data_IF_708185283113
#
_entry.id   IF_708185283113
#
_cell.length_a   1.000
_cell.length_b   1.000
_cell.length_c   1.000
_cell.angle_alpha   90.00
_cell.angle_beta   90.00
_cell.angle_gamma   90.00
#
_symmetry.space_group_name_H-M   'P 1'
#
loop_
_entity.id
_entity.type
_entity.pdbx_description
1 polymer ?
#
# COMPACT_ATOMS: atom_id res chain seq x y z
N UNK A 1 17.06 -15.18 -14.14
CA UNK A 1 16.37 -15.03 -12.53
C UNK A 1 17.53 -14.05 -11.93
N UNK A 2 16.26 -13.01 -11.59
CA UNK A 2 17.22 -11.90 -10.90
C UNK A 2 17.05 -12.61 -9.00
N UNK A 3 17.79 -11.63 -8.35
CA UNK A 3 17.72 -12.36 -7.11
C UNK A 3 16.57 -12.08 -6.50
N UNK A 4 16.08 -11.22 -6.64
CA UNK A 4 14.17 -10.86 -6.37
C UNK A 4 13.54 -12.15 -6.52
N UNK A 5 13.79 -12.94 -7.48
CA UNK A 5 12.88 -14.03 -8.37
C UNK A 5 13.63 -15.53 -7.41
N UNK A 6 14.32 -15.50 -7.00
CA UNK A 6 15.65 -16.55 -6.37
C UNK A 6 14.73 -16.38 -4.94
N UNK A 7 14.59 -15.40 -3.98
CA UNK A 7 14.48 -15.02 -3.35
C UNK A 7 12.28 -15.53 -2.86
N UNK A 8 11.48 -15.09 -3.53
CA UNK A 8 10.55 -15.12 -4.11
C UNK A 8 10.24 -16.65 -4.24
N UNK A 9 10.81 -17.61 -5.09
CA UNK A 9 10.84 -18.99 -5.04
C UNK A 9 11.07 -19.06 -3.75
N UNK A 10 12.13 -19.38 -3.19
CA UNK A 10 12.60 -19.95 -1.58
C UNK A 10 11.08 -19.81 -0.44
N UNK A 11 10.74 -18.31 -0.21
CA UNK A 11 9.79 -18.03 0.56
C UNK A 11 8.43 -18.80 0.50
N UNK A 12 8.14 -19.12 -1.35
CA UNK A 12 6.97 -19.93 -1.89
C UNK A 12 6.96 -21.30 -1.05
N UNK A 13 8.23 -22.05 -1.23
CA UNK A 13 8.80 -23.47 -1.05
C UNK A 13 9.12 -23.36 0.33
N UNK A 14 8.99 -22.26 1.41
CA UNK A 14 9.05 -22.26 3.01
C UNK A 14 7.36 -22.70 3.44
N UNK A 15 6.19 -21.48 2.61
CA UNK A 15 5.44 -21.78 2.57
C UNK A 15 4.51 -22.57 2.58
N UNK A 16 4.76 -23.43 1.05
CA UNK A 16 4.45 -25.16 0.58
C UNK A 16 4.52 -25.90 1.74
N UNK A 17 6.32 -26.11 2.16
CA UNK A 17 6.37 -26.69 3.09
C UNK A 17 5.71 -26.90 4.39
N UNK A 18 5.33 -25.41 5.08
CA UNK A 18 4.74 -25.21 6.07
C UNK A 18 3.03 -25.67 5.83
N UNK A 19 3.02 -25.57 5.04
CA UNK A 19 1.63 -25.84 4.27
C UNK A 19 0.57 -27.32 4.24
N UNK A 20 2.47 -28.10 3.57
CA UNK A 20 2.43 -29.19 3.71
C UNK A 20 2.46 -30.35 4.47
N UNK A 21 3.20 -29.50 6.13
CA UNK A 21 3.55 -30.09 7.10
C UNK A 21 1.92 -30.01 8.06
N UNK A 22 1.39 -28.99 7.69
CA UNK A 22 -0.40 -29.07 8.16
C UNK A 22 -1.02 -30.19 7.62
N UNK A 23 -1.00 -29.86 6.26
CA UNK A 23 -2.28 -30.77 6.17
C UNK A 23 -1.78 -32.51 6.02
N UNK A 24 -0.46 -32.41 6.30
CA UNK A 24 -0.14 -34.19 6.81
C UNK A 24 -0.54 -34.32 8.21
N UNK A 25 -0.49 -32.94 9.17
CA UNK A 25 -0.71 -33.41 10.40
C UNK A 25 -2.26 -33.63 10.70
N UNK A 26 -3.00 -32.67 10.36
CA UNK A 26 -4.22 -32.86 10.54
C UNK A 26 -5.57 -33.64 9.17
N UNK A 27 -4.83 -35.00 9.03
CA UNK A 27 -5.45 -35.84 7.71
C UNK A 27 -6.47 -35.33 6.87
N UNK A 28 -5.89 -34.01 6.73
CA UNK A 28 -6.94 -33.28 5.75
C UNK A 28 -6.47 -33.73 4.17
N UNK A 29 -5.55 -34.73 3.97
CA UNK A 29 -5.15 -34.65 2.58
C UNK A 29 -6.82 -35.28 1.86
N UNK A 30 -7.62 -36.13 2.20
CA UNK A 30 -8.83 -36.43 1.60
C UNK A 30 -9.75 -35.22 1.69
N UNK A 31 -10.07 -34.23 2.35
CA UNK A 31 -11.01 -33.32 2.25
C UNK A 31 -10.65 -31.95 1.79
N UNK A 32 -11.77 -32.03 1.06
CA UNK A 32 -11.79 -30.76 0.07
C UNK A 32 -11.66 -29.08 0.48
N UNK A 33 -12.13 -29.16 2.13
CA UNK A 33 -12.27 -27.82 2.75
C UNK A 33 -11.44 -27.77 3.62
N UNK A 34 -10.36 -26.72 3.87
CA UNK A 34 -10.22 -26.51 5.12
C UNK A 34 -10.89 -24.55 5.81
N UNK A 35 -11.16 -25.29 7.22
CA UNK A 35 -11.29 -24.09 7.97
C UNK A 35 -10.50 -23.64 8.98
N UNK A 36 -9.92 -22.57 8.98
CA UNK A 36 -8.95 -21.92 9.91
C UNK A 36 -9.96 -20.67 11.25
N UNK A 37 -9.40 -21.50 12.45
CA UNK A 37 -9.50 -20.29 13.20
C UNK A 37 -8.49 -19.87 13.98
N UNK A 38 -8.51 -18.53 14.45
CA UNK A 38 -7.40 -17.68 14.63
C UNK A 38 -6.79 -18.31 16.25
N UNK A 39 -7.62 -18.78 16.90
CA UNK A 39 -7.47 -19.23 18.61
C UNK A 39 -7.30 -20.73 18.45
N UNK A 40 -7.45 -21.14 17.31
CA UNK A 40 -7.18 -23.09 18.00
C UNK A 40 -5.81 -23.55 18.71
N UNK A 41 -5.95 -23.57 19.59
CA UNK A 41 -4.32 -24.37 20.18
C UNK A 41 -4.16 -25.56 19.47
N UNK A 42 -2.87 -25.67 19.00
CA UNK A 42 -2.07 -26.65 18.21
C UNK A 42 -1.22 -26.36 16.53
N UNK A 43 -2.03 -25.25 16.13
CA UNK A 43 -1.51 -24.86 15.16
C UNK A 43 -0.97 -23.52 14.86
N UNK A 44 0.03 -22.87 15.01
CA UNK A 44 0.44 -21.79 15.42
C UNK A 44 0.57 -21.21 14.15
N UNK A 45 -0.06 -20.98 12.99
CA UNK A 45 0.22 -19.88 12.03
C UNK A 45 0.04 -18.86 12.44
N UNK A 46 1.07 -18.17 12.21
CA UNK A 46 1.07 -16.77 12.66
C UNK A 46 -0.06 -15.65 12.39
N UNK A 47 -1.36 -15.62 13.07
CA UNK A 47 -2.53 -15.22 13.08
C UNK A 47 -2.28 -14.04 11.65
N UNK A 48 -0.94 -13.54 11.07
CA UNK A 48 -0.60 -12.72 9.84
C UNK A 48 -0.87 -13.10 9.06
N UNK A 49 -0.26 -14.49 8.95
CA UNK A 49 0.05 -15.48 7.67
C UNK A 49 -1.54 -16.11 7.06
N UNK A 50 -2.35 -15.93 7.89
CA UNK A 50 -3.54 -16.73 7.45
C UNK A 50 -4.43 -16.09 6.12
N UNK A 51 -4.24 -15.16 5.73
CA UNK A 51 -4.53 -14.64 4.14
C UNK A 51 -3.75 -15.03 3.48
N UNK A 52 -2.44 -15.25 3.44
CA UNK A 52 -1.44 -15.70 3.03
C UNK A 52 -1.72 -17.38 2.97
N UNK A 53 -1.67 -17.66 3.54
CA UNK A 53 -1.85 -19.41 3.28
C UNK A 53 -3.15 -19.77 2.66
N UNK A 54 -4.28 -19.07 3.05
CA UNK A 54 -5.63 -19.35 2.71
C UNK A 54 -5.62 -18.86 0.99
N UNK A 55 -4.94 -17.89 0.39
CA UNK A 55 -4.53 -17.63 -1.00
C UNK A 55 -3.85 -19.12 -1.87
N UNK A 56 -2.94 -19.37 -0.75
CA UNK A 56 -2.15 -20.12 -1.76
C UNK A 56 -2.88 -21.63 -1.60
N UNK A 57 -3.62 -22.33 -0.60
CA UNK A 57 -4.38 -23.31 -0.50
C UNK A 57 -5.44 -22.92 -1.42
N UNK A 58 -6.64 -21.69 -1.57
CA UNK A 58 -7.04 -21.72 -2.99
C UNK A 58 -7.04 -21.62 -4.38
N UNK A 59 -5.41 -21.02 -4.75
CA UNK A 59 -4.54 -21.24 -5.50
C UNK A 59 -4.23 -23.09 -6.32
N UNK A 60 -4.25 -23.66 -4.99
CA UNK A 60 -3.95 -25.29 -4.69
C UNK A 60 -5.55 -25.84 -5.00
N UNK A 61 -6.37 -25.06 -5.17
CA UNK A 61 -7.93 -25.72 -5.60
C UNK A 61 -8.90 -25.96 -4.02
N UNK A 62 -8.13 -25.64 -2.80
CA UNK A 62 -8.96 -26.08 -1.97
C UNK A 62 -9.86 -25.08 -1.55
N UNK A 63 -11.11 -25.37 -1.10
CA UNK A 63 -12.24 -24.23 -0.37
C UNK A 63 -11.46 -23.79 1.10
N UNK A 64 -11.27 -22.72 1.02
CA UNK A 64 -10.74 -22.18 2.03
C UNK A 64 -11.86 -21.04 3.06
N UNK A 65 -12.40 -21.41 4.41
CA UNK A 65 -13.26 -20.70 4.97
C UNK A 65 -12.52 -20.01 6.44
N UNK A 66 -12.62 -18.96 5.93
CA UNK A 66 -11.57 -18.02 6.79
C UNK A 66 -12.89 -17.40 8.09
N UNK A 67 -12.60 -17.92 8.96
CA UNK A 67 -13.62 -16.87 10.59
C UNK A 67 -12.92 -15.93 10.90
N UNK A 68 -13.65 -14.74 10.64
CA UNK A 68 -13.00 -13.87 11.03
C UNK A 68 -13.56 -12.66 12.91
N UNK A 69 -13.26 -12.56 13.44
CA UNK A 69 -13.62 -11.44 14.51
C UNK A 69 -13.59 -10.00 14.05
N UNK A 70 -14.13 -9.43 13.51
CA UNK A 70 -13.61 -8.50 12.56
C UNK A 70 -13.51 -7.27 13.46
N UNK A 71 -12.40 -6.27 13.46
CA UNK A 71 -12.93 -4.94 14.43
C UNK A 71 -13.66 -4.22 13.75
N UNK A 72 -14.42 -3.69 14.31
CA UNK A 72 -15.14 -2.64 13.02
C UNK A 72 -14.80 -0.76 13.62
N UNK A 73 -14.31 -0.86 12.60
CA UNK A 73 -13.42 0.80 12.38
C UNK A 73 -14.10 1.45 11.74
N UNK A 74 -15.79 2.26 11.91
CA UNK A 74 -16.22 2.60 10.83
C UNK A 74 -15.64 3.78 10.84
N UNK A 75 -14.69 4.37 9.62
CA UNK A 75 -14.33 5.86 9.40
C UNK A 75 -14.97 6.54 8.70
N UNK A 76 -16.91 6.30 9.00
CA UNK A 76 -17.59 7.51 7.99
C UNK A 76 -18.25 8.03 9.16
N UNK A 77 -18.47 7.02 10.29
CA UNK A 77 -19.55 7.99 11.07
C UNK A 77 -18.94 8.62 12.53
N UNK A 78 -17.69 8.49 12.73
CA UNK A 78 -17.26 8.98 14.01
C UNK A 78 -16.49 10.16 13.49
N UNK A 79 -15.51 9.52 12.20
CA UNK A 79 -14.61 10.85 12.05
C UNK A 79 -15.26 12.60 11.61
N UNK A 80 -16.29 12.78 11.31
CA UNK A 80 -16.93 14.12 11.42
C UNK A 80 -17.15 14.34 12.61
N UNK A 81 -17.57 13.48 13.56
CA UNK A 81 -17.78 14.17 14.81
C UNK A 81 -16.67 14.96 15.56
N UNK A 82 -15.62 14.29 15.49
CA UNK A 82 -14.26 14.57 16.54
C UNK A 82 -13.49 15.58 16.03
N UNK A 83 -13.47 16.20 14.72
CA UNK A 83 -12.44 16.70 13.55
C UNK A 83 -13.34 18.17 13.67
N UNK A 84 -12.21 18.92 14.18
CA UNK A 84 -12.67 20.56 14.40
C UNK A 84 -12.24 21.39 12.89
N UNK A 85 -10.87 20.16 12.13
CA UNK A 85 -10.44 20.21 11.05
C UNK A 85 -10.12 19.43 10.39
N UNK A 86 -10.66 18.97 9.08
CA UNK A 86 -10.88 17.42 8.86
C UNK A 86 -8.75 17.21 8.45
N UNK A 87 -8.48 16.24 8.64
CA UNK A 87 -7.43 16.01 8.55
C UNK A 87 -7.20 14.92 7.18
N UNK A 88 -6.28 15.75 6.24
CA UNK A 88 -6.24 14.98 5.02
C UNK A 88 -6.04 13.35 5.27
N UNK A 89 -7.02 12.49 4.74
CA UNK A 89 -6.27 10.99 4.95
C UNK A 89 -5.71 10.83 3.82
N UNK A 90 -4.00 11.04 3.39
CA UNK A 90 -3.38 10.09 2.28
C UNK A 90 -4.35 9.05 2.15
N UNK A 91 -3.96 8.30 0.47
CA UNK A 91 -4.29 7.59 0.11
C UNK A 91 -3.56 5.76 0.58
N UNK A 92 -2.25 6.20 1.51
CA UNK A 92 -1.71 5.05 2.01
C UNK A 92 -2.41 5.13 3.56
N UNK A 93 -2.78 5.87 4.04
CA UNK A 93 -3.72 5.61 5.69
C UNK A 93 -5.15 5.47 4.91
N UNK A 94 -5.60 5.72 4.23
CA UNK A 94 -6.82 4.89 3.78
C UNK A 94 -6.87 3.08 3.46
N UNK A 95 -5.35 3.00 3.13
CA UNK A 95 -5.32 1.73 2.66
C UNK A 95 -5.22 0.82 4.39
N UNK A 96 -4.27 1.53 4.87
CA UNK A 96 -3.91 0.96 5.98
C UNK A 96 -5.27 0.82 6.48
N UNK A 97 -5.96 1.40 7.04
CA UNK A 97 -7.30 1.33 7.48
C UNK A 97 -8.08 0.45 7.19
N UNK A 98 -8.41 0.27 5.75
CA UNK A 98 -9.07 -1.30 5.46
C UNK A 98 -8.32 -2.00 5.94
N UNK A 99 -7.10 -2.19 5.35
CA UNK A 99 -6.63 -3.26 5.79
C UNK A 99 -6.85 -3.45 7.67
N UNK A 100 -6.58 -2.79 8.54
CA UNK A 100 -7.30 -3.34 9.81
C UNK A 100 -8.38 -3.00 10.50
N UNK A 101 -9.03 -3.11 9.08
CA UNK A 101 -10.74 -3.24 9.26
C UNK A 101 -10.89 -4.84 9.19
N UNK A 102 -10.30 -5.62 8.28
CA UNK A 102 -10.26 -6.86 7.31
C UNK A 102 -8.99 -7.72 8.22
N UNK A 103 -7.98 -6.99 9.00
CA UNK A 103 -6.83 -7.37 9.93
C UNK A 103 -6.77 -6.81 11.14
N UNK A 104 -6.97 -7.45 12.33
CA UNK A 104 -6.92 -6.54 13.43
C UNK A 104 -5.44 -6.57 13.56
N UNK A 105 -4.19 -6.97 13.06
CA UNK A 105 -3.05 -6.71 12.56
C UNK A 105 -2.42 -6.68 11.68
N UNK A 106 -1.46 -5.10 11.27
CA UNK A 106 -0.86 -4.42 10.14
C UNK A 106 0.52 -3.74 10.51
N UNK A 107 1.34 -4.80 9.31
CA UNK A 107 2.69 -4.12 8.97
C UNK A 107 2.74 -3.01 8.26
N UNK A 108 2.59 -1.87 8.52
CA UNK A 108 2.89 -0.45 8.02
C UNK A 108 4.27 -0.01 7.31
N UNK A 109 4.57 0.25 6.55
CA UNK A 109 6.29 0.03 5.58
C UNK A 109 5.71 1.91 5.34
N UNK A 110 6.34 2.72 6.67
CA UNK A 110 6.05 4.05 6.40
C UNK A 110 7.49 4.57 6.09
N UNK A 111 7.41 5.54 4.86
CA UNK A 111 8.41 6.40 4.23
C UNK A 111 9.17 7.23 4.79
N UNK A 112 8.12 7.85 5.85
CA UNK A 112 8.76 8.89 7.12
C UNK A 112 8.26 8.59 8.47
N UNK A 113 8.47 9.37 9.65
CA UNK A 113 8.05 9.59 10.59
C UNK A 113 6.94 10.43 11.12
N UNK A 114 7.11 11.48 9.86
CA UNK A 114 5.62 12.38 9.78
C UNK A 114 4.06 11.47 9.62
N UNK A 115 4.13 10.34 8.58
CA UNK A 115 3.68 9.41 7.93
C UNK A 115 3.29 8.34 9.11
N UNK A 116 4.27 8.09 10.04
CA UNK A 116 3.91 6.90 11.14
C UNK A 116 3.19 7.82 12.28
N UNK A 117 3.35 9.17 12.36
CA UNK A 117 2.39 10.05 13.01
C UNK A 117 0.97 10.22 13.04
N UNK A 118 0.98 10.89 11.55
CA UNK A 118 -0.32 10.98 10.97
C UNK A 118 -1.50 9.36 10.84
N UNK A 119 -0.39 8.47 11.22
CA UNK A 119 -1.65 7.22 10.63
C UNK A 119 -2.15 6.77 13.08
N UNK A 120 -1.29 7.64 13.49
CA UNK A 120 -1.09 6.99 15.05
C UNK A 120 -2.53 8.02 15.57
N UNK A 121 -2.27 9.49 15.08
CA UNK A 121 -3.37 10.45 15.54
C UNK A 121 -4.56 9.88 14.69
N UNK A 122 -4.80 9.59 13.77
CA UNK A 122 -5.71 9.23 12.89
C UNK A 122 -6.39 7.91 13.69
N UNK A 123 -5.82 7.14 14.65
CA UNK A 123 -6.46 5.71 15.06
C UNK A 123 -6.59 6.43 16.28
N UNK A 124 -5.89 7.52 16.88
CA UNK A 124 -6.32 7.85 18.33
C UNK A 124 -7.72 8.20 18.38
N UNK A 125 -8.03 8.87 17.25
CA UNK A 125 -9.19 9.69 16.89
C UNK A 125 -10.50 8.90 16.09
N UNK A 126 -10.40 8.07 15.32
CA UNK A 126 -11.00 6.83 14.86
C UNK A 126 -11.40 5.99 15.91
N UNK A 127 -10.94 5.31 17.21
CA UNK A 127 -10.92 4.85 18.32
C UNK A 127 -10.75 5.56 19.60
N UNK A 128 -11.68 6.55 20.12
CA UNK A 128 -11.24 7.70 21.20
C UNK A 128 -11.72 6.47 22.53
N UNK A 129 -11.81 5.16 22.38
CA UNK A 129 -12.02 4.75 24.12
C UNK A 129 -11.30 3.77 23.99
N UNK A 130 -10.48 3.60 22.86
CA UNK A 130 -9.44 2.16 23.13
C UNK A 130 -8.15 2.71 23.58
N UNK A 131 -7.38 2.38 24.55
CA UNK A 131 -6.44 2.55 25.12
C UNK A 131 -5.03 2.30 24.35
N UNK A 132 -4.43 2.81 23.38
CA UNK A 132 -2.78 3.03 23.06
C UNK A 132 -1.66 2.62 23.65
N UNK A 133 -1.42 1.62 23.71
CA UNK A 133 0.45 1.91 23.76
C UNK A 133 1.55 1.86 22.67
N UNK A 134 2.13 3.01 22.62
CA UNK A 134 3.16 2.97 21.23
C UNK A 134 4.51 2.67 22.13
N UNK A 135 5.15 1.55 21.45
CA UNK A 135 6.20 1.05 21.85
C UNK A 135 7.42 1.44 21.38
N UNK A 136 8.38 2.55 21.20
CA UNK A 136 9.66 2.89 21.00
C UNK A 136 11.28 2.35 21.03
N UNK A 137 12.19 2.68 20.20
CA UNK A 137 13.26 2.25 20.95
C UNK A 137 13.65 2.32 22.07
N UNK A 138 13.93 3.55 22.19
CA UNK A 138 14.67 4.45 23.38
C UNK A 138 14.05 5.53 24.14
N UNK A 139 14.08 6.15 25.48
CA UNK A 139 13.69 6.85 26.12
C UNK A 139 13.80 8.52 25.36
N UNK A 140 14.45 8.69 24.69
CA UNK A 140 14.32 10.01 23.41
C UNK A 140 13.50 9.67 22.70
N UNK A 141 13.48 9.03 21.85
CA UNK A 141 12.11 8.26 21.37
C UNK A 141 10.87 8.88 22.27
N UNK A 142 10.67 8.54 22.92
CA UNK A 142 9.28 8.57 23.63
C UNK A 142 9.08 9.97 24.02
N UNK A 143 10.34 10.79 24.47
CA UNK A 143 10.31 12.43 24.63
C UNK A 143 9.78 12.86 23.72
N UNK A 144 10.35 12.61 22.01
CA UNK A 144 10.52 13.20 21.08
C UNK A 144 8.87 12.81 20.88
N UNK A 145 8.84 11.52 20.22
CA UNK A 145 6.94 11.28 19.69
C UNK A 145 6.21 11.66 20.84
N UNK A 146 6.27 11.74 22.15
CA UNK A 146 5.74 12.42 22.71
C UNK A 146 5.02 13.88 22.94
N UNK A 147 6.17 14.98 22.50
CA UNK A 147 6.58 16.42 22.14
C UNK A 147 5.43 16.16 20.75
N UNK A 148 5.72 15.27 19.98
CA UNK A 148 4.99 15.12 18.41
C UNK A 148 3.69 15.05 18.75
N UNK A 149 3.05 13.92 19.52
CA UNK A 149 1.62 13.88 19.70
C UNK A 149 1.11 14.41 21.39
N UNK A 150 1.80 15.60 21.35
CA UNK A 150 0.94 16.53 22.57
C UNK A 150 -0.34 17.16 22.13
N UNK A 151 -1.07 17.08 20.67
CA UNK A 151 -2.29 17.16 20.57
C UNK A 151 -3.06 15.96 21.04
N UNK A 152 -2.93 15.05 21.50
CA UNK A 152 -3.58 13.89 22.25
C UNK A 152 -4.10 14.28 23.47
N UNK A 153 -5.17 14.46 23.94
CA UNK A 153 -5.50 14.07 25.20
C UNK A 153 -4.88 13.04 25.99
N UNK A 154 -4.09 13.20 27.36
CA UNK A 154 -3.81 12.29 27.95
C UNK A 154 -2.81 11.14 27.77
N UNK A 155 -1.85 11.94 27.25
CA UNK A 155 -0.72 11.22 27.10
C UNK A 155 0.14 11.04 28.21
N UNK A 156 0.58 9.66 28.85
CA UNK A 156 1.46 9.09 29.95
C UNK A 156 3.31 9.34 29.21
N UNK A 157 4.06 9.67 29.94
CA UNK A 157 5.06 9.69 29.45
C UNK A 157 5.96 8.71 30.77
N UNK A 158 6.97 7.46 30.45
CA UNK A 158 7.58 6.93 31.91
C UNK A 158 8.38 8.10 33.16
N UNK A 159 8.41 8.48 33.73
CA UNK A 159 8.88 9.98 34.14
C UNK A 159 8.54 10.83 34.97
N UNK A 160 7.18 11.03 34.30
CA UNK A 160 6.01 12.54 34.33
C UNK A 160 4.92 12.18 35.07
N UNK A 161 4.42 13.10 35.99
CA UNK A 161 3.42 13.11 36.42
C UNK A 161 2.13 12.12 35.84
N UNK A 162 1.33 11.45 36.45
CA UNK A 162 0.45 11.07 35.73
C UNK A 162 0.03 9.29 36.20
N UNK A 163 -0.82 8.60 36.47
CA UNK A 163 -0.39 7.42 36.06
C UNK A 163 -0.98 6.75 34.79
N UNK A 164 -0.11 5.44 34.65
CA UNK A 164 -0.10 4.75 33.35
C UNK A 164 -1.63 4.13 33.34
N UNK A 165 -2.03 4.12 34.05
CA UNK A 165 -3.85 3.16 34.06
C UNK A 165 -4.89 4.24 33.53
N UNK A 166 -4.45 5.18 33.76
CA UNK A 166 -5.61 6.51 33.28
C UNK A 166 -5.49 7.26 31.95
N UNK A 167 -4.46 6.64 31.52
CA UNK A 167 -3.95 7.66 30.50
C UNK A 167 -4.43 6.93 29.10
N UNK A 168 -4.78 7.34 28.16
CA UNK A 168 -5.52 7.12 27.03
C UNK A 168 -4.44 6.56 26.01
N UNK A 169 -3.48 7.30 25.65
CA UNK A 169 -1.73 7.23 25.16
C UNK A 169 -0.82 6.68 26.00
N UNK A 170 -0.34 5.72 25.74
CA UNK A 170 1.14 5.14 26.73
C UNK A 170 1.97 5.32 25.62
N UNK A 171 2.93 5.95 26.23
CA UNK A 171 4.41 5.87 25.31
C UNK A 171 5.61 5.05 25.94
N UNK A 172 6.00 4.00 25.79
CA UNK A 172 7.04 3.51 26.69
C UNK A 172 8.53 2.83 25.27
N UNK A 173 9.43 2.38 26.29
CA UNK A 173 10.55 1.75 25.58
C UNK A 173 10.09 0.21 25.22
N UNK A 174 10.84 -0.33 24.04
CA UNK A 174 10.65 -2.00 24.36
C UNK A 174 11.78 -2.59 25.60
N UNK A 175 12.24 -1.88 26.46
CA UNK A 175 13.23 -2.11 27.63
C UNK A 175 12.52 -2.12 28.80
N UNK A 176 11.11 -1.15 28.46
CA UNK A 176 10.32 -0.78 29.90
C UNK A 176 9.94 -1.92 30.43
N UNK A 177 9.89 -1.95 31.36
CA UNK A 177 10.18 -3.51 32.18
C UNK A 177 8.48 -3.69 33.02
N UNK A 178 7.32 -2.88 32.66
CA UNK A 178 6.04 -3.26 33.33
C UNK A 178 4.93 -2.55 32.66
N UNK A 179 5.09 -2.19 31.10
CA UNK A 179 3.81 -1.76 30.48
C UNK A 179 2.73 -2.84 30.98
N UNK A 180 2.77 -4.53 31.28
CA UNK A 180 1.97 -5.15 31.18
C UNK A 180 1.23 -4.80 32.10
N UNK A 181 1.73 -4.35 33.64
CA UNK A 181 0.45 -4.70 34.71
C UNK A 181 -0.42 -2.72 34.34
N UNK A 182 0.00 -2.32 33.13
CA UNK A 182 -0.64 -1.07 32.71
C UNK A 182 -2.42 -1.62 31.65
N UNK A 183 -2.44 -3.06 31.45
CA UNK A 183 -3.26 -3.81 30.90
C UNK A 183 -4.38 -3.06 30.23
N UNK A 184 -5.72 -3.73 29.36
CA UNK A 184 -6.23 -2.85 28.57
C UNK A 184 -6.36 -2.24 27.59
N UNK A 185 -4.79 -2.49 26.82
CA UNK A 185 -4.61 -1.89 25.79
C UNK A 185 -5.42 -2.61 24.32
N UNK A 186 -6.41 -1.39 23.88
CA UNK A 186 -6.86 -1.93 22.34
C UNK A 186 -6.21 -1.64 21.42
N UNK A 187 -5.23 -1.25 21.07
CA UNK A 187 -4.10 -0.69 20.24
C UNK A 187 -2.80 -0.76 20.65
N UNK A 188 -2.13 -1.70 20.01
CA UNK A 188 -0.39 -1.57 20.53
C UNK A 188 0.11 -1.00 19.07
N UNK A 189 0.91 -0.17 19.13
CA UNK A 189 2.03 -0.05 17.99
C UNK A 189 3.34 -0.30 18.37
N UNK A 190 4.04 -0.59 17.49
CA UNK A 190 5.41 -0.72 17.52
C UNK A 190 6.20 0.23 16.33
N UNK A 191 7.01 1.53 16.80
CA UNK A 191 6.61 2.78 16.41
C UNK A 191 7.96 2.64 15.24
N UNK A 192 9.27 1.49 15.62
CA UNK A 192 10.37 1.32 15.11
C UNK A 192 10.48 -0.36 14.86
N UNK A 193 9.21 -1.40 14.20
CA UNK A 193 9.31 -2.40 14.08
C UNK A 193 10.31 -3.21 12.90
N UNK A 194 11.38 -2.48 12.37
CA UNK A 194 12.53 -2.82 11.64
C UNK A 194 13.59 -3.45 13.19
N UNK A 195 13.43 -2.76 14.12
CA UNK A 195 14.14 -2.84 14.97
C UNK A 195 13.94 -4.29 15.86
N UNK A 196 12.98 -4.74 15.22
CA UNK A 196 12.17 -6.09 15.69
C UNK A 196 12.52 -7.34 14.53
N UNK A 197 13.11 -6.82 13.88
CA UNK A 197 13.59 -8.18 12.68
C UNK A 197 14.52 -8.98 12.94
N UNK A 198 15.14 -8.74 14.20
CA UNK A 198 16.45 -9.83 14.78
C UNK A 198 15.77 -10.41 15.84
N UNK A 199 15.37 -11.73 15.67
CA UNK A 199 14.84 -13.06 16.01
C UNK A 199 14.65 -12.69 17.74
N UNK A 200 15.11 -12.50 18.19
CA UNK A 200 14.92 -12.35 19.54
C UNK A 200 14.23 -11.10 20.04
N UNK A 201 13.98 -10.48 18.84
CA UNK A 201 12.97 -9.28 19.42
C UNK A 201 11.72 -9.39 18.60
N UNK A 202 11.47 -10.06 17.95
CA UNK A 202 10.16 -11.23 17.65
C UNK A 202 9.44 -12.22 18.47
N UNK A 203 10.50 -12.89 18.92
CA UNK A 203 10.70 -13.22 19.89
C UNK A 203 9.62 -13.09 21.27
N UNK A 204 10.45 -12.06 21.96
CA UNK A 204 9.78 -11.04 22.96
C UNK A 204 8.36 -10.44 22.28
N UNK A 205 8.14 -9.76 21.18
CA UNK A 205 6.51 -8.97 20.84
C UNK A 205 5.85 -10.68 21.01
N UNK A 206 6.35 -11.55 20.19
CA UNK A 206 5.41 -13.09 20.48
C UNK A 206 5.07 -13.59 21.86
N UNK A 207 6.25 -13.85 22.43
CA UNK A 207 6.11 -14.39 24.19
C UNK A 207 5.32 -13.28 24.84
N UNK A 208 5.47 -11.94 24.32
CA UNK A 208 4.94 -11.01 25.26
C UNK A 208 3.05 -11.44 25.22
N UNK A 209 2.41 -12.15 24.47
CA UNK A 209 0.78 -12.14 24.44
C UNK A 209 -0.01 -11.11 24.27
N UNK A 210 0.38 -10.08 24.29
CA UNK A 210 -0.49 -8.62 23.97
C UNK A 210 -2.06 -9.14 23.43
N UNK A 211 -2.66 -8.67 24.55
CA UNK A 211 -4.43 -9.19 24.06
C UNK A 211 -4.82 -7.84 23.91
N UNK A 212 -4.09 -7.11 22.86
CA UNK A 212 -4.66 -5.95 21.92
C UNK A 212 -5.59 -6.80 20.90
N UNK A 213 -6.65 -5.99 20.30
CA UNK A 213 -7.26 -6.55 19.68
C UNK A 213 -6.82 -5.54 18.04
N UNK A 214 -6.10 -4.35 18.28
CA UNK A 214 -5.16 -3.90 17.27
C UNK A 214 -3.72 -3.69 17.32
N UNK A 215 -2.75 -4.03 16.62
CA UNK A 215 -1.68 -4.34 16.28
C UNK A 215 -1.20 -4.37 14.88
N UNK A 216 -0.30 -2.99 15.23
CA UNK A 216 0.78 -2.24 14.01
C UNK A 216 1.85 -2.61 14.36
N UNK A 217 2.68 -2.76 13.46
CA UNK A 217 4.28 -2.12 13.55
C UNK A 217 4.54 -1.35 12.29
N UNK A 218 5.51 -0.42 12.52
CA UNK A 218 5.70 0.62 11.57
C UNK A 218 7.32 0.43 11.33
N UNK A 219 7.73 0.17 9.91
CA UNK A 219 8.96 -0.22 9.49
C UNK A 219 9.77 -0.01 7.95
N UNK A 220 10.32 -0.46 7.81
CA UNK A 220 10.78 0.15 6.58
C UNK A 220 9.83 -0.87 5.36
N UNK A 221 10.57 -0.07 4.21
CA UNK A 221 9.77 -0.91 3.15
C UNK A 221 10.11 -1.98 2.37
N UNK A 222 9.11 -3.02 2.52
CA UNK A 222 9.37 -4.00 1.53
C UNK A 222 10.59 -4.51 1.41
N UNK A 223 11.55 -3.80 0.09
CA UNK A 223 12.32 -3.69 -0.22
C UNK A 223 13.54 -4.18 0.43
N UNK A 224 13.56 -3.61 1.32
CA UNK A 224 14.52 -3.72 2.39
C UNK A 224 15.25 -5.11 3.61
N UNK A 225 13.70 -5.97 3.65
CA UNK A 225 13.65 -7.00 4.30
C UNK A 225 13.38 -8.28 3.06
N UNK A 226 14.30 -9.51 3.75
CA UNK A 226 14.78 -10.21 3.15
C UNK A 226 12.90 -11.45 3.19
N UNK A 227 12.84 -12.26 2.51
CA UNK A 227 12.08 -12.79 2.00
C UNK A 227 11.04 -13.57 3.58
N UNK A 228 12.54 -14.50 4.18
CA UNK A 228 12.06 -14.69 5.59
C UNK A 228 11.24 -13.69 6.64
N UNK A 229 12.38 -12.13 6.51
CA UNK A 229 11.62 -11.88 7.27
C UNK A 229 10.59 -11.12 6.75
N UNK A 230 10.02 -10.86 5.81
CA UNK A 230 8.82 -10.80 5.57
C UNK A 230 8.02 -11.79 6.38
N UNK A 231 8.15 -12.66 6.00
CA UNK A 231 7.45 -13.87 6.81
C UNK A 231 7.34 -13.88 7.80
N UNK A 232 8.74 -13.75 8.90
CA UNK A 232 8.61 -13.21 10.36
C UNK A 232 7.98 -11.96 10.31
N UNK A 233 7.47 -11.30 9.99
CA UNK A 233 6.53 -10.12 10.21
C UNK A 233 5.41 -10.27 10.31
N UNK A 234 5.44 -10.47 9.06
CA UNK A 234 3.99 -11.07 8.47
C UNK A 234 3.11 -11.84 9.56
N UNK A 235 3.74 -12.55 9.59
CA UNK A 235 3.32 -13.88 11.19
C UNK A 235 3.09 -12.85 11.93
N UNK A 236 3.71 -12.11 12.47
CA UNK A 236 3.96 -11.55 14.01
C UNK A 236 2.81 -10.14 14.01
N UNK A 237 2.70 -9.56 12.75
CA UNK A 237 2.15 -8.16 12.87
C UNK A 237 1.03 -8.43 11.46
N UNK A 238 0.90 -9.16 10.97
CA UNK A 238 -0.29 -9.28 10.23
C UNK A 238 0.00 -9.02 8.46
N UNK A 239 -0.68 -8.76 7.38
CA UNK A 239 0.00 -8.12 6.48
C UNK A 239 0.42 -6.76 6.22
N UNK A 240 1.73 -7.09 5.46
CA UNK A 240 2.58 -6.28 5.06
C UNK A 240 1.62 -5.24 4.05
N UNK A 241 1.10 -4.05 4.69
CA UNK A 241 0.71 -2.40 3.96
C UNK A 241 2.27 -1.89 3.43
N UNK A 242 3.19 -1.93 2.45
CA UNK A 242 3.61 -1.37 1.91
C UNK A 242 2.77 0.08 0.47
N UNK A 243 3.19 1.40 0.82
CA UNK A 243 2.88 2.06 -0.50
C UNK A 243 3.30 1.00 -0.98
N UNK A 244 2.37 0.88 -2.47
CA UNK A 244 3.16 0.41 -3.85
C UNK A 244 4.65 1.50 -4.00
N UNK A 245 5.02 0.29 -4.17
CA UNK A 245 6.56 1.16 -4.43
C UNK A 245 6.81 1.90 -5.53
N UNK A 246 6.61 3.07 -4.97
CA UNK A 246 6.82 4.19 -6.05
C UNK A 246 7.41 3.96 -7.41
N UNK A 247 6.59 3.13 -8.74
CA UNK A 247 7.20 3.56 -9.69
C UNK A 247 7.92 4.27 -9.31
N UNK A 248 8.99 5.02 -10.13
CA UNK A 248 9.84 6.46 -9.94
C UNK A 248 8.93 6.27 -11.19
N UNK A 249 8.03 7.02 -11.43
CA UNK A 249 7.55 8.01 -12.39
C UNK A 249 7.41 8.89 -12.55
N UNK A 250 8.90 9.13 -13.97
CA UNK A 250 9.31 10.50 -14.20
C UNK A 250 7.97 11.06 -14.61
N UNK A 251 7.47 12.56 -13.86
CA UNK A 251 6.08 12.98 -14.78
C UNK A 251 7.24 14.18 -15.88
N UNK A 252 6.77 14.12 -16.97
CA UNK A 252 7.99 14.95 -18.06
C UNK A 252 6.48 15.66 -18.10
N UNK A 253 6.71 17.08 -18.05
CA UNK A 253 5.59 17.90 -18.50
C UNK A 253 6.24 18.32 -19.97
N UNK A 254 6.20 17.95 -21.04
CA UNK A 254 6.01 18.88 -22.26
C UNK A 254 5.27 19.86 -22.97
N UNK A 255 6.07 21.16 -23.37
CA UNK A 255 5.29 21.97 -24.16
C UNK A 255 5.15 21.87 -25.79
N UNK A 256 3.46 22.21 -25.44
CA UNK A 256 2.73 21.94 -26.91
C UNK A 256 3.21 23.07 -27.75
N UNK A 257 3.51 22.77 -29.27
CA UNK A 257 3.45 23.98 -30.23
C UNK A 257 2.08 24.76 -30.19
N UNK A 258 2.23 25.70 -30.54
CA UNK A 258 0.95 26.73 -30.37
C UNK A 258 -0.02 26.31 -30.86
N UNK A 259 -1.28 26.39 -30.80
CA UNK A 259 -2.75 25.62 -30.98
C UNK A 259 -3.29 26.83 -31.34
N UNK A 260 -3.90 27.22 -32.37
CA UNK A 260 -4.60 28.19 -32.60
C UNK A 260 -6.08 27.89 -32.47
N UNK A 261 -6.34 28.55 -31.71
CA UNK A 261 -7.37 28.32 -30.57
C UNK A 261 -8.54 29.22 -31.54
N UNK A 262 -9.82 28.45 -32.03
CA UNK A 262 -10.87 29.84 -32.55
C UNK A 262 -11.63 29.55 -31.51
N UNK A 263 -12.68 30.89 -31.07
CA UNK A 263 -13.62 31.13 -30.26
C UNK A 263 -14.82 30.27 -30.76
N UNK A 264 -15.19 29.28 -30.20
CA UNK A 264 -16.42 28.58 -29.79
C UNK A 264 -17.53 28.56 -28.32
N UNK A 265 -18.76 28.37 -28.43
CA UNK A 265 -19.56 28.65 -27.24
C UNK A 265 -19.36 27.14 -25.99
N UNK A 266 -18.72 26.38 -26.51
CA UNK A 266 -19.00 25.30 -25.31
C UNK A 266 -17.78 24.44 -24.55
N UNK A 267 -17.89 24.18 -23.87
CA UNK A 267 -16.00 23.49 -23.09
C UNK A 267 -16.27 21.99 -24.07
N UNK A 268 -16.88 21.43 -24.39
CA UNK A 268 -16.39 19.93 -24.44
C UNK A 268 -16.41 19.95 -25.88
N UNK A 269 -17.60 20.48 -27.06
CA UNK A 269 -16.88 20.57 -28.33
C UNK A 269 -15.65 21.20 -28.33
N UNK A 270 -15.46 22.31 -27.66
CA UNK A 270 -14.06 22.83 -28.02
C UNK A 270 -12.84 21.68 -27.55
N UNK A 271 -12.98 21.21 -26.49
CA UNK A 271 -12.08 19.76 -26.38
C UNK A 271 -12.17 19.11 -27.57
N UNK A 272 -13.11 18.34 -28.11
CA UNK A 272 -12.98 17.69 -29.07
C UNK A 272 -12.48 18.31 -30.43
N UNK A 273 -13.06 19.76 -30.67
CA UNK A 273 -12.01 19.89 -32.05
C UNK A 273 -10.97 20.54 -32.28
N UNK A 274 -10.71 21.09 -30.98
CA UNK A 274 -9.74 21.87 -31.09
C UNK A 274 -7.81 21.12 -30.12
N UNK A 275 -8.53 20.18 -29.11
CA UNK A 275 -7.39 19.39 -28.56
C UNK A 275 -7.77 17.99 -28.89
N UNK A 276 -8.96 17.26 -29.44
CA UNK A 276 -8.46 15.98 -30.25
C UNK A 276 -8.09 16.18 -31.36
N UNK A 277 -8.72 17.30 -32.24
CA UNK A 277 -9.04 17.19 -33.41
C UNK A 277 -7.67 18.04 -34.44
N UNK A 278 -6.59 18.69 -33.56
CA UNK A 278 -5.71 19.44 -33.75
C UNK A 278 -4.46 18.35 -34.54
N UNK A 279 -4.06 18.60 -35.63
CA UNK A 279 -3.14 17.76 -36.34
C UNK A 279 -1.70 18.10 -35.68
N UNK A 280 -1.47 19.03 -35.80
CA UNK A 280 0.04 19.64 -34.94
C UNK A 280 -0.06 18.48 -33.76
N UNK A 281 -0.69 18.93 -32.48
CA UNK A 281 -0.43 18.64 -31.44
C UNK A 281 -0.74 16.99 -31.43
N UNK A 282 -1.44 16.25 -32.18
CA UNK A 282 -1.22 14.68 -32.37
C UNK A 282 -0.24 14.15 -33.27
N UNK A 283 0.54 14.64 -34.24
CA UNK A 283 1.83 14.29 -34.70
C UNK A 283 2.62 14.78 -33.57
N UNK A 284 3.01 15.20 -32.81
CA UNK A 284 3.47 15.78 -31.86
C UNK A 284 3.72 14.92 -30.50
N UNK A 285 2.34 14.40 -30.37
CA UNK A 285 2.35 13.22 -29.89
C UNK A 285 2.97 11.79 -30.03
N UNK A 286 2.09 11.58 -31.26
CA UNK A 286 2.88 10.41 -31.94
C UNK A 286 4.48 10.65 -32.27
N UNK A 287 4.62 11.51 -32.61
CA UNK A 287 6.10 12.04 -32.52
C UNK A 287 7.11 11.69 -31.14
N UNK A 288 6.62 11.89 -30.58
CA UNK A 288 7.25 11.74 -28.85
C UNK A 288 7.22 10.08 -28.59
N UNK A 289 5.55 9.59 -28.98
CA UNK A 289 5.53 8.37 -28.93
C UNK A 289 6.37 7.23 -29.33
N UNK A 290 6.75 7.49 -30.77
CA UNK A 290 7.65 6.57 -31.09
C UNK A 290 9.32 7.05 -30.78
N UNK A 291 9.88 8.19 -30.20
CA UNK A 291 10.75 8.47 -30.10
C UNK A 291 11.25 8.02 -28.49
N UNK A 292 10.33 7.61 -27.26
CA UNK A 292 10.63 6.95 -26.45
C UNK A 292 10.10 5.41 -26.11
N UNK A 293 9.38 5.15 -27.22
CA UNK A 293 8.67 3.48 -28.21
C UNK A 293 10.49 2.90 -28.22
N UNK A 294 11.32 3.37 -29.01
CA UNK A 294 12.13 3.18 -29.61
C UNK A 294 13.66 3.38 -28.80
N UNK A 295 13.60 4.50 -28.34
CA UNK A 295 15.19 4.49 -27.13
C UNK A 295 15.04 4.68 -26.04
N UNK A 296 13.54 4.62 -25.50
CA UNK A 296 13.00 4.96 -23.98
C UNK A 296 13.33 6.51 -23.82
N UNK A 297 12.92 7.29 -22.55
CA UNK A 297 13.45 8.12 -22.34
C UNK A 297 14.18 9.37 -23.37
N UNK A 298 15.62 8.58 -23.62
CA UNK A 298 16.55 9.24 -23.96
C UNK A 298 16.40 9.82 -25.41
N UNK A 299 15.50 9.26 -26.06
CA UNK A 299 14.88 9.40 -27.65
C UNK A 299 14.03 11.23 -27.09
N UNK A 300 13.74 11.77 -26.18
CA UNK A 300 12.99 12.59 -25.73
C UNK A 300 14.01 13.67 -26.93
N UNK A 301 14.99 14.29 -26.45
CA UNK A 301 16.11 15.47 -26.88
C UNK A 301 15.49 15.27 -28.65
N UNK A 302 14.82 14.63 -29.05
CA UNK A 302 14.77 14.41 -30.83
C UNK A 302 13.21 14.86 -31.13
N UNK A 303 12.81 15.57 -30.14
CA UNK A 303 11.56 15.70 -30.28
C UNK A 303 11.33 17.28 -29.61
N UNK A 304 12.76 18.23 -29.37
CA UNK A 304 12.98 19.55 -29.36
C UNK A 304 12.61 19.11 -27.99
N UNK A 305 13.03 18.54 -27.08
CA UNK A 305 12.83 18.81 -25.61
C UNK A 305 14.34 18.71 -24.53
N UNK A 306 13.97 20.52 -24.24
CA UNK A 306 15.42 20.46 -23.43
C UNK A 306 15.09 19.50 -22.47
N UNK A 307 16.18 18.53 -22.09
CA UNK A 307 16.51 17.95 -20.64
C UNK A 307 17.51 18.14 -20.21
N UNK A 308 17.43 18.48 -18.95
CA UNK A 308 17.99 19.07 -17.62
C UNK A 308 19.05 18.17 -17.57
N UNK A 309 19.12 16.87 -17.92
CA UNK A 309 20.05 15.49 -17.86
C UNK A 309 19.57 14.10 -18.62
N UNK A 310 19.87 14.18 -19.69
CA UNK A 310 19.71 12.68 -20.75
C UNK A 310 20.25 11.50 -19.76
N UNK A 311 21.23 11.77 -19.32
CA UNK A 311 22.10 10.51 -18.83
C UNK A 311 21.76 10.02 -17.99
N UNK A 312 20.65 10.45 -16.88
CA UNK A 312 20.04 9.82 -15.68
C UNK A 312 18.95 8.71 -16.49
N UNK A 313 18.73 8.48 -17.68
CA UNK A 313 17.44 8.28 -18.16
C UNK A 313 17.64 6.86 -18.64
N UNK A 314 17.05 5.64 -18.27
CA UNK A 314 17.52 4.28 -19.01
C UNK A 314 17.40 4.25 -20.25
N UNK A 315 18.53 3.45 -20.95
CA UNK A 315 17.86 3.10 -22.01
C UNK A 315 17.19 1.60 -22.63
N UNK A 316 16.63 1.80 -24.15
CA UNK A 316 16.20 0.83 -24.22
C UNK A 316 14.59 0.82 -24.27
N UNK A 317 14.62 0.19 -25.35
CA UNK A 317 12.39 -0.06 -25.68
C UNK A 317 11.81 -0.13 -24.44
N UNK A 318 10.59 0.72 -24.23
CA UNK A 318 10.06 0.20 -23.22
C UNK A 318 8.58 0.38 -23.77
N UNK A 319 7.63 -0.82 -23.13
CA UNK A 319 6.32 -0.74 -23.73
C UNK A 319 5.35 0.85 -23.25
N UNK A 320 5.05 1.24 -24.49
CA UNK A 320 4.46 2.69 -24.10
C UNK A 320 2.76 2.08 -24.42
N UNK A 321 1.95 3.39 -23.79
CA UNK A 321 0.77 3.53 -23.18
C UNK A 321 0.60 5.22 -23.77
N UNK A 322 -0.32 5.45 -24.69
CA UNK A 322 -1.12 6.34 -24.73
C UNK A 322 -2.40 6.96 -23.80
N UNK A 323 -3.06 7.79 -23.29
CA UNK A 323 -4.00 7.95 -22.66
C UNK A 323 -4.53 8.82 -23.36
N UNK A 324 -6.28 8.58 -24.15
CA UNK A 324 -6.91 9.49 -24.30
C UNK A 324 -8.09 9.43 -23.95
N UNK A 325 -9.31 10.21 -24.11
CA UNK A 325 -10.55 10.67 -23.54
C UNK A 325 -11.00 9.87 -24.03
N UNK A 326 -11.41 9.81 -26.12
CA UNK A 326 -12.32 9.32 -26.31
C UNK A 326 -11.89 8.47 -27.24
N UNK A 327 -12.57 7.25 -28.03
CA UNK A 327 -11.99 6.53 -29.06
C UNK A 327 -11.88 6.93 -30.39
N UNK A 328 -12.70 7.75 -30.82
CA UNK A 328 -12.47 8.83 -32.07
C UNK A 328 -10.87 9.56 -31.77
N UNK A 329 -10.46 10.26 -31.10
CA UNK A 329 -8.98 10.65 -31.05
C UNK A 329 -7.99 9.33 -30.96
N UNK A 330 -8.64 8.46 -30.23
CA UNK A 330 -7.58 7.00 -30.21
C UNK A 330 -7.73 6.77 -31.53
N UNK A 331 -8.64 6.26 -32.72
CA UNK A 331 -8.19 6.35 -33.74
C UNK A 331 -7.25 7.23 -34.56
N UNK A 332 -7.71 8.44 -34.66
CA UNK A 332 -7.10 9.23 -35.11
C UNK A 332 -5.39 9.69 -34.70
N UNK A 333 -4.99 9.41 -33.72
CA UNK A 333 -4.07 8.62 -33.43
C UNK A 333 -2.99 7.32 -33.55
N UNK A 334 -3.94 6.45 -33.91
CA UNK A 334 -4.18 5.17 -34.21
C UNK A 334 -3.55 5.27 -35.86
N UNK A 335 -4.10 6.38 -36.54
CA UNK A 335 -3.60 6.51 -38.32
C UNK A 335 -2.18 7.22 -37.88
N UNK A 336 -1.63 7.43 -37.16
CA UNK A 336 -0.48 8.23 -36.71
C UNK A 336 0.42 7.02 -36.55
N UNK A 337 -0.12 5.81 -35.89
CA UNK A 337 0.47 5.06 -35.45
C UNK A 337 0.46 3.78 -35.72
N UNK A 338 0.95 3.69 -36.87
CA UNK A 338 0.24 2.19 -37.89
C UNK A 338 0.58 0.55 -36.74
N UNK A 339 1.61 0.56 -36.44
CA UNK A 339 2.12 0.06 -35.47
C UNK A 339 1.87 -0.82 -34.20
N UNK A 340 1.01 0.54 -33.69
CA UNK A 340 0.27 0.29 -32.56
C UNK A 340 -1.27 -0.32 -32.45
N UNK A 341 -1.40 -1.12 -30.80
CA UNK A 341 -2.80 -1.78 -31.33
C UNK A 341 -3.67 -1.09 -30.18
N UNK A 342 -4.95 -0.76 -30.48
CA UNK A 342 -5.32 -0.17 -29.23
C UNK A 342 -5.73 -1.05 -28.61
N UNK A 343 -5.75 -1.24 -27.48
CA UNK A 343 -6.48 -2.04 -26.05
C UNK A 343 -7.32 -2.84 -26.24
N UNK A 344 -7.55 -4.37 -26.07
CA UNK A 344 -8.75 -5.32 -26.35
C UNK A 344 -10.20 -4.72 -25.71
N UNK A 345 -9.75 -4.50 -24.75
CA UNK A 345 -10.94 -3.94 -23.97
C UNK A 345 -11.78 -2.80 -24.60
N UNK A 346 -11.07 -2.19 -25.37
CA UNK A 346 -11.65 -1.00 -26.27
C UNK A 346 -12.59 -1.00 -27.69
N UNK A 347 -11.61 -2.39 -28.02
CA UNK A 347 -12.54 -2.97 -29.01
C UNK A 347 -13.99 -3.06 -29.57
N UNK A 348 -14.52 -3.52 -27.96
CA UNK A 348 -15.63 -3.89 -27.41
C UNK A 348 -16.99 -2.87 -27.28
N UNK A 349 -16.63 -1.65 -26.54
CA UNK A 349 -17.13 -0.52 -26.23
C UNK A 349 -17.92 0.53 -27.27
N UNK A 350 -18.41 -0.30 -29.05
CA UNK A 350 -19.11 0.47 -29.74
C UNK A 350 -20.50 0.49 -29.46
N UNK A 351 -20.30 -0.93 -28.53
CA UNK A 351 -21.74 -0.48 -28.02
C UNK A 351 -22.35 -0.21 -26.53
N UNK A 352 -22.51 1.03 -26.96
CA UNK A 352 -23.14 2.32 -25.81
C UNK A 352 -23.04 1.81 -24.06
N UNK A 353 -21.50 2.14 -23.36
CA UNK A 353 -21.26 1.86 -22.39
C UNK A 353 -21.21 3.42 -22.23
N UNK A 354 -22.41 3.66 -21.43
CA UNK A 354 -22.24 5.12 -20.29
C UNK A 354 -21.55 5.39 -19.38
N UNK A 355 -20.55 6.17 -19.74
CA UNK A 355 -19.78 6.87 -18.22
C UNK A 355 -19.67 6.57 -16.59
N UNK A 356 -18.26 5.78 -17.32
CA UNK A 356 -17.52 5.47 -16.09
C UNK A 356 -16.10 5.28 -16.41
N UNK A 357 -15.12 6.45 -15.90
CA UNK A 357 -14.43 6.79 -16.81
C UNK A 357 -13.09 5.92 -17.04
N UNK A 358 -12.97 4.95 -17.67
CA UNK A 358 -12.40 3.88 -17.74
C UNK A 358 -11.69 5.32 -19.48
N UNK A 359 -9.98 5.05 -19.43
CA UNK A 359 -9.25 5.79 -20.16
C UNK A 359 -9.19 5.36 -21.59
N UNK A 360 -9.34 5.59 -22.69
CA UNK A 360 -9.09 5.09 -23.98
C UNK A 360 -7.72 4.85 -23.71
N UNK A 361 -7.14 3.53 -24.63
CA UNK A 361 -5.28 3.54 -24.23
C UNK A 361 -5.06 2.83 -25.94
N UNK A 362 -3.96 3.65 -26.62
CA UNK A 362 -3.43 2.86 -27.42
C UNK A 362 -1.99 2.56 -27.04
N UNK A 363 -1.31 1.26 -27.12
CA UNK A 363 -0.31 0.68 -26.62
C UNK A 363 0.96 0.10 -27.87
N UNK A 364 2.26 0.23 -27.29
CA UNK A 364 3.07 -0.79 -28.60
C UNK A 364 3.20 -2.33 -28.06
N UNK A 365 3.38 -2.82 -29.21
CA UNK A 365 3.69 -4.11 -28.88
C UNK A 365 4.70 -4.17 -28.19
#
# INVERSE_FOLDING_TARGET
MSQHEANLLDSNLQLRAVTAAYLKRTELRNRSVVQFSLDEPGVVFGAGLLERAARTLKAAGYRVILQRDGVSLDPTSDYARFVGEPIKLQSPHLLALQTLQRHPRLYYAASSQAEKHNLILVLARLLPTARMLILVKDLLGVRRLAYELACLRAVYIPGRLGSPTSSMVVIDTLSGHDWRAYGGFGIVCLYDGCLLTSRGALQRVRDFGMPAPVRIAFGPPATRLTASEELDVEATYGPLVTRPAAHHGYVVQLQLPAIQSRRLANGFERKKEYLWGDDVRNQFIAKVARAVASAGLRGLPQVEFPTHDPNHWAAGPRRMCILVETMDHARLLGSLLPDWELAPDLQRSDRGVTGTGEGNFITTL
#
